data_IF_599144282805
#
_entry.id   IF_599144282805
#
_cell.length_a   1.000
_cell.length_b   1.000
_cell.length_c   1.000
_cell.angle_alpha   90.00
_cell.angle_beta   90.00
_cell.angle_gamma   90.00
#
_symmetry.space_group_name_H-M   'P 1'
#
loop_
_entity.id
_entity.type
_entity.pdbx_description
1 polymer ?
#
# COMPACT_ATOMS: atom_id res chain seq x y z
N UNK A 1 6.49 -11.87 -6.11
CA UNK A 1 6.09 -11.78 -4.38
C UNK A 1 6.19 -10.29 -4.77
N UNK A 2 4.96 -9.71 -3.64
CA UNK A 2 4.87 -8.49 -3.14
C UNK A 2 5.44 -8.54 -1.93
N UNK A 3 6.22 -7.09 -1.84
CA UNK A 3 7.00 -6.99 -0.32
C UNK A 3 6.46 -5.82 0.27
N UNK A 4 5.58 -5.81 0.97
CA UNK A 4 5.04 -4.81 1.71
C UNK A 4 6.42 -4.30 3.18
N UNK A 5 6.19 -2.92 3.49
CA UNK A 5 7.39 -2.12 3.99
C UNK A 5 6.73 -1.15 4.59
N UNK A 6 5.69 -1.04 5.92
CA UNK A 6 5.27 -0.06 6.55
C UNK A 6 5.99 0.18 7.09
N UNK A 7 6.48 1.74 7.53
CA UNK A 7 7.06 2.08 8.65
C UNK A 7 6.68 3.63 9.21
N UNK A 8 6.84 4.00 9.92
CA UNK A 8 6.13 4.83 10.74
C UNK A 8 5.58 6.37 9.77
N UNK A 9 6.38 6.42 9.00
CA UNK A 9 5.80 7.58 7.83
C UNK A 9 5.81 7.36 6.51
N UNK A 10 6.13 5.70 6.33
CA UNK A 10 6.32 6.11 4.75
C UNK A 10 5.56 4.28 4.79
N UNK A 11 4.86 4.08 3.09
CA UNK A 11 4.40 2.96 3.21
C UNK A 11 4.98 2.71 1.36
N UNK A 12 5.87 1.40 1.53
CA UNK A 12 6.16 0.83 0.39
C UNK A 12 5.88 -0.20 -0.26
N UNK A 13 5.28 -0.87 -1.18
CA UNK A 13 4.81 -1.93 -2.05
C UNK A 13 5.39 -2.12 -3.43
N UNK A 14 5.93 -3.19 -3.22
CA UNK A 14 6.83 -3.50 -4.50
C UNK A 14 6.50 -4.94 -5.08
N UNK A 15 6.73 -4.97 -6.50
CA UNK A 15 6.71 -6.78 -7.12
C UNK A 15 5.23 -6.95 -7.69
N UNK A 16 5.02 -8.41 -8.01
CA UNK A 16 4.04 -8.70 -8.80
C UNK A 16 3.65 -10.21 -7.98
N UNK A 17 2.14 -10.35 -7.73
CA UNK A 17 2.14 -11.57 -6.29
C UNK A 17 2.71 -12.85 -7.90
N UNK A 18 2.15 -12.47 -8.99
CA UNK A 18 2.67 -13.79 -9.66
C UNK A 18 1.74 -14.95 -9.74
N UNK A 19 0.06 -14.69 -8.63
CA UNK A 19 -1.24 -15.63 -8.68
C UNK A 19 -1.25 -16.12 -9.81
N UNK A 20 -1.28 -15.07 -10.82
CA UNK A 20 -1.73 -15.25 -12.22
C UNK A 20 -1.69 -14.58 -13.20
N UNK A 21 -1.99 -14.69 -14.48
CA UNK A 21 -1.50 -13.60 -15.37
C UNK A 21 -2.28 -12.49 -15.00
N UNK A 22 -1.51 -10.69 -15.76
CA UNK A 22 -1.88 -9.79 -15.64
C UNK A 22 -3.22 -9.60 -16.18
N UNK A 23 -4.13 -8.84 -15.60
CA UNK A 23 -5.86 -8.82 -15.68
C UNK A 23 -6.61 -9.98 -14.98
N UNK A 24 -5.94 -10.66 -14.40
CA UNK A 24 -6.29 -11.61 -13.70
C UNK A 24 -5.87 -12.35 -12.43
N UNK A 25 -4.91 -11.63 -11.94
CA UNK A 25 -4.43 -11.47 -10.85
C UNK A 25 -4.86 -10.87 -9.50
N UNK A 26 -5.64 -11.36 -8.84
CA UNK A 26 -6.96 -10.94 -7.54
C UNK A 26 -5.85 -10.34 -6.73
N UNK A 27 -4.87 -11.33 -6.26
CA UNK A 27 -3.96 -10.87 -5.33
C UNK A 27 -3.40 -9.63 -5.45
N UNK A 28 -3.06 -9.26 -6.54
CA UNK A 28 -2.63 -8.40 -7.01
C UNK A 28 -3.20 -6.51 -6.91
N UNK A 29 -4.71 -7.38 -7.34
CA UNK A 29 -5.59 -6.36 -7.35
C UNK A 29 -5.86 -6.25 -6.25
N UNK A 30 -5.82 -6.94 -5.51
CA UNK A 30 -6.18 -6.62 -3.67
C UNK A 30 -5.10 -5.48 -2.65
N UNK A 31 -3.72 -5.87 -3.23
CA UNK A 31 -2.88 -5.33 -2.53
C UNK A 31 -3.15 -3.89 -3.15
N UNK A 32 -3.20 -3.53 -4.59
CA UNK A 32 -3.04 -2.40 -5.45
C UNK A 32 -4.19 -1.64 -5.26
N UNK A 33 -5.40 -2.23 -4.39
CA UNK A 33 -6.74 -1.40 -4.29
C UNK A 33 -6.41 -0.37 -2.99
N UNK A 34 -5.90 -1.25 -2.04
CA UNK A 34 -5.43 -1.30 -0.85
C UNK A 34 -3.92 -0.22 -0.82
N UNK A 35 -3.34 -0.03 -1.74
CA UNK A 35 -2.23 0.89 -2.04
C UNK A 35 -3.01 2.60 -2.36
N UNK A 36 -3.27 2.16 -3.49
CA UNK A 36 -3.77 3.39 -3.80
C UNK A 36 -5.26 4.22 -3.46
N UNK A 37 -5.56 3.66 -2.44
CA UNK A 37 -6.44 3.75 -1.19
C UNK A 37 -5.57 4.54 -0.14
N UNK A 38 -5.02 3.94 0.43
CA UNK A 38 -3.68 4.79 0.86
C UNK A 38 -3.40 6.29 0.59
N UNK A 39 -3.21 6.10 -0.88
CA UNK A 39 -2.30 7.33 -1.31
C UNK A 39 -3.27 8.47 -1.61
N UNK A 40 -4.93 7.79 -1.58
CA UNK A 40 -5.63 8.71 -1.94
C UNK A 40 -6.14 9.47 -0.43
N UNK A 41 -6.14 8.58 0.52
CA UNK A 41 -6.41 9.22 1.65
C UNK A 41 -5.11 10.22 2.63
N UNK A 42 -3.95 9.52 1.90
CA UNK A 42 -3.04 10.46 1.92
C UNK A 42 -2.78 12.01 1.56
N UNK A 43 -3.56 11.95 0.40
CA UNK A 43 -3.80 13.18 -0.32
C UNK A 43 -5.14 13.96 -0.06
N UNK A 44 -5.86 13.33 0.63
CA UNK A 44 -7.32 13.99 1.26
C UNK A 44 -7.01 15.08 2.17
N UNK A 45 -5.80 13.98 3.32
CA UNK A 45 -5.70 14.53 4.62
C UNK A 45 -4.72 16.04 4.44
N UNK A 46 -4.03 15.45 3.47
CA UNK A 46 -3.08 17.31 3.08
C UNK A 46 -3.48 18.12 2.91
N UNK A 47 -4.96 17.76 2.03
CA UNK A 47 -5.63 18.79 1.40
C UNK A 47 -6.44 19.47 2.58
N UNK A 48 -6.17 18.83 3.93
CA UNK A 48 -7.21 19.21 5.36
C UNK A 48 -6.63 19.72 6.23
N UNK A 49 -4.96 19.84 5.90
CA UNK A 49 -3.73 20.39 6.57
C UNK A 49 -3.12 19.62 7.86
N UNK A 50 -3.78 17.81 7.25
CA UNK A 50 -3.54 16.93 8.89
C UNK A 50 -2.13 16.20 9.04
N UNK A 51 -1.58 16.50 7.62
CA UNK A 51 -0.22 16.34 7.33
C UNK A 51 0.31 16.76 6.02
N UNK A 52 1.67 16.21 6.01
CA UNK A 52 2.24 16.81 5.08
C UNK A 52 3.12 15.51 4.11
N UNK A 53 2.38 15.88 2.53
CA UNK A 53 3.07 15.06 1.69
C UNK A 53 4.88 15.13 1.42
N UNK A 54 5.44 13.82 1.74
CA UNK A 54 6.98 14.07 1.68
C UNK A 54 6.82 13.54 -0.44
N UNK A 55 5.99 12.73 -0.35
CA UNK A 55 6.66 11.68 -1.82
C UNK A 55 5.09 10.86 -2.38
N UNK A 56 5.08 10.53 -3.04
CA UNK A 56 3.97 10.19 -3.47
C UNK A 56 4.17 8.97 -5.29
N UNK A 57 4.84 7.95 -5.40
CA UNK A 57 5.42 7.61 -6.50
C UNK A 57 4.57 5.98 -6.99
N UNK A 58 4.05 6.29 -7.67
CA UNK A 58 3.21 4.86 -8.51
C UNK A 58 3.10 4.86 -9.27
N UNK A 59 3.86 3.56 -9.64
CA UNK A 59 4.22 2.78 -10.80
C UNK A 59 3.77 1.51 -10.84
N UNK A 60 4.37 1.13 -12.37
CA UNK A 60 3.77 -0.57 -12.37
C UNK A 60 4.80 -1.15 -11.94
N UNK A 61 3.85 -2.10 -10.47
CA UNK A 61 4.61 -2.94 -9.81
C UNK A 61 5.26 -2.27 -8.37
N UNK A 62 4.92 -0.91 -8.25
CA UNK A 62 5.49 -0.47 -7.21
C UNK A 62 4.71 0.62 -6.63
N UNK A 63 4.96 0.78 -5.30
CA UNK A 63 3.99 2.03 -4.33
C UNK A 63 5.08 2.50 -3.41
N UNK A 64 5.28 3.96 -3.90
CA UNK A 64 5.91 4.60 -2.40
C UNK A 64 5.40 6.03 -1.73
N UNK A 65 4.97 5.75 -0.78
CA UNK A 65 4.21 6.82 -0.09
C UNK A 65 5.08 7.38 0.85
N UNK A 66 5.23 8.79 1.12
CA UNK A 66 5.88 9.00 2.21
C UNK A 66 5.04 10.63 2.70
N UNK A 67 5.06 10.57 4.04
CA UNK A 67 4.43 11.74 4.63
C UNK A 67 5.04 12.19 5.95
N UNK A 68 4.67 13.25 6.24
CA UNK A 68 4.88 14.02 8.21
C UNK A 68 3.59 14.45 8.46
N UNK A 69 3.99 13.84 9.69
CA UNK A 69 2.06 13.72 10.34
C UNK A 69 1.59 12.77 10.74
N UNK A 70 0.55 12.47 11.44
CA UNK A 70 0.06 11.36 11.89
C UNK A 70 -1.15 10.81 10.33
N UNK A 71 -0.98 9.95 10.13
CA UNK A 71 -2.08 9.80 9.60
C UNK A 71 -2.63 8.15 9.84
N UNK A 72 -3.80 8.38 10.26
CA UNK A 72 -4.92 7.59 10.89
C UNK A 72 -5.16 6.48 9.85
N UNK A 73 -5.25 6.80 8.81
CA UNK A 73 -6.02 5.88 7.89
C UNK A 73 -5.15 4.67 7.63
N UNK A 74 -4.11 4.90 8.12
CA UNK A 74 -2.51 4.24 7.70
C UNK A 74 -2.76 2.62 8.21
N UNK A 75 -3.29 2.99 10.01
CA UNK A 75 -3.79 1.59 10.45
C UNK A 75 -4.33 0.70 9.91
N UNK A 76 -6.14 1.47 9.63
CA UNK A 76 -7.03 0.28 8.49
C UNK A 76 -6.36 -0.21 7.70
N UNK A 77 -5.49 0.54 6.67
CA UNK A 77 -4.85 -0.06 5.47
C UNK A 77 -3.82 -1.10 5.95
N UNK A 78 -3.30 -0.91 6.89
CA UNK A 78 -2.51 -2.01 7.76
C UNK A 78 -3.27 -3.12 7.86
N UNK A 79 -4.28 -3.15 8.41
CA UNK A 79 -5.07 -4.25 8.36
C UNK A 79 -5.34 -5.09 7.36
N UNK A 80 -6.32 -4.27 6.54
CA UNK A 80 -6.00 -5.02 5.44
C UNK A 80 -4.90 -5.52 4.36
N UNK A 81 -3.82 -4.89 4.39
CA UNK A 81 -2.76 -5.36 4.20
C UNK A 81 -2.08 -7.07 4.68
N UNK A 82 -2.46 -6.94 6.04
CA UNK A 82 -2.12 -8.17 7.21
C UNK A 82 -3.31 -9.58 6.65
N UNK A 83 -4.15 -9.18 6.51
CA UNK A 83 -5.66 -9.54 5.92
C UNK A 83 -5.09 -10.68 4.48
N UNK A 84 -4.57 -10.00 3.59
CA UNK A 84 -3.96 -11.04 2.17
C UNK A 84 -3.14 -11.30 2.83
N UNK A 85 -1.74 -10.68 3.45
CA UNK A 85 -0.84 -11.12 3.56
C UNK A 85 -1.13 -13.06 4.28
N UNK A 86 -2.11 -12.74 4.95
CA UNK A 86 -2.58 -13.98 5.83
C UNK A 86 -2.89 -14.87 4.88
N UNK A 87 -3.54 -14.63 4.15
CA UNK A 87 -4.89 -15.53 3.53
C UNK A 87 -3.76 -15.96 2.10
N UNK A 88 -2.47 -15.44 1.25
CA UNK A 88 -1.69 -15.17 0.76
C UNK A 88 -0.17 -15.32 0.50
N UNK A 89 -0.11 -15.81 1.65
CA UNK A 89 1.92 -16.12 1.75
C UNK A 89 1.92 -16.46 1.38
N UNK A 90 2.22 -17.11 0.49
CA UNK A 90 3.40 -17.52 -0.83
C UNK A 90 3.13 -16.46 -2.01
N UNK A 91 2.97 -14.94 -1.53
CA UNK A 91 2.79 -14.17 -2.35
C UNK A 91 2.64 -13.27 -2.00
N UNK A 92 2.51 -12.51 -0.95
CA UNK A 92 2.99 -11.02 -0.22
C UNK A 92 3.10 -11.27 0.89
N UNK A 93 4.28 -10.53 1.04
CA UNK A 93 5.17 -10.25 2.17
C UNK A 93 5.61 -9.23 2.67
N UNK A 94 5.38 -8.84 4.34
CA UNK A 94 5.58 -7.55 5.06
C UNK A 94 7.14 -8.25 5.36
N UNK A 95 7.65 -6.95 5.46
CA UNK A 95 9.45 -6.73 5.68
C UNK A 95 9.76 -6.04 6.69
#
# INVERSE_FOLDING_TARGET
MILIKLRENSLEIKGHAMYARPGEDIVCSAVSALGLTAAECMLREEQKGKLKVISCDIGCGTLSLKWQGNAQFIKTISVGLELIENNYKEYVKAV
#
